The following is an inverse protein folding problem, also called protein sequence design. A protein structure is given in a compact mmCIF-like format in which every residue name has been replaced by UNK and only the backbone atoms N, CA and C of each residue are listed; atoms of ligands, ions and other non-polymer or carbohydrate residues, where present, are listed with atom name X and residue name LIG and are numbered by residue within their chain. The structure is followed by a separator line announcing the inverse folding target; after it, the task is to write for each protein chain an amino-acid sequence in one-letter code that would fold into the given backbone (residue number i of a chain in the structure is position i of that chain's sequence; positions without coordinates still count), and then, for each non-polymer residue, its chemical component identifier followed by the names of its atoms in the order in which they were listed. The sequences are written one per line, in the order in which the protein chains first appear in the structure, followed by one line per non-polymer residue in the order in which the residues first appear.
data_IF_130657534103
#
_entry.id   IF_130657534103
#
_cell.length_a   1.000
_cell.length_b   1.000
_cell.length_c   1.000
_cell.angle_alpha   90.00
_cell.angle_beta   90.00
_cell.angle_gamma   90.00
#
_symmetry.space_group_name_H-M   'P 1'
#
loop_
_entity.id
_entity.type
_entity.pdbx_description
1 polymer ?
#
# COMPACT_ATOMS: atom_id res chain seq x y z
N UNK A 1 -6.17 11.15 18.96
CA UNK A 1 -4.86 10.94 18.30
C UNK A 1 -4.49 10.44 17.10
N UNK A 2 -3.70 11.54 15.94
CA UNK A 2 -4.51 12.02 14.89
C UNK A 2 -3.91 10.46 13.64
N UNK A 3 -4.77 9.84 13.20
CA UNK A 3 -4.45 8.91 12.36
C UNK A 3 -4.26 8.99 10.86
N UNK A 4 -3.16 10.50 11.36
CA UNK A 4 -1.86 10.44 10.33
C UNK A 4 -0.95 10.10 9.93
N UNK A 5 -0.62 9.42 11.27
CA UNK A 5 0.46 8.45 11.50
C UNK A 5 0.45 6.84 10.72
N UNK A 6 -0.47 6.45 10.87
CA UNK A 6 -0.72 5.25 10.13
C UNK A 6 -1.02 5.38 8.49
N UNK A 7 -1.40 6.52 8.41
CA UNK A 7 -1.31 6.90 6.70
C UNK A 7 0.13 6.97 5.80
N UNK A 8 0.53 7.21 6.51
CA UNK A 8 2.22 7.23 6.10
C UNK A 8 2.77 6.44 5.90
N UNK A 9 2.44 5.23 7.40
CA UNK A 9 3.47 4.55 7.04
C UNK A 9 3.23 3.14 5.76
N UNK A 10 1.60 3.36 5.59
CA UNK A 10 1.06 2.19 4.26
C UNK A 10 1.60 3.11 3.45
N UNK A 11 1.40 4.48 2.75
CA UNK A 11 1.63 4.82 1.66
C UNK A 11 3.54 4.43 1.34
N UNK A 12 4.23 4.57 1.87
CA UNK A 12 5.72 4.43 2.11
C UNK A 12 6.16 2.45 2.05
N UNK A 13 5.51 1.73 2.36
CA UNK A 13 4.78 -0.08 2.49
C UNK A 13 4.66 -0.19 1.47
N UNK A 14 3.54 0.76 0.61
CA UNK A 14 3.25 0.88 -1.07
C UNK A 14 3.85 0.90 -1.92
N UNK A 15 4.41 1.69 -2.01
CA UNK A 15 5.55 2.19 -2.60
C UNK A 15 6.85 1.44 -2.90
N UNK A 16 7.22 0.80 -0.82
CA UNK A 16 8.55 -0.67 -1.44
C UNK A 16 8.30 -1.33 -1.83
N UNK A 17 6.74 -1.96 -1.72
CA UNK A 17 6.45 -3.01 -2.92
C UNK A 17 6.60 -2.87 -4.03
N UNK A 18 6.18 -1.55 -4.71
CA UNK A 18 6.26 -1.18 -6.50
C UNK A 18 7.45 -0.91 -6.62
N UNK A 19 8.59 -0.73 -5.88
CA UNK A 19 10.39 -0.47 -5.96
C UNK A 19 10.54 -2.27 -6.49
N UNK A 20 10.09 -2.98 -5.96
CA UNK A 20 10.35 -4.46 -6.87
C UNK A 20 9.65 -4.60 -7.74
N UNK A 21 8.64 -4.16 -8.44
CA UNK A 21 8.09 -4.67 -10.06
C UNK A 21 6.85 -4.01 -9.51
N UNK A 22 6.25 -4.22 -10.62
CA UNK A 22 4.44 -3.52 -10.98
C UNK A 22 3.54 -4.61 -10.23
N UNK A 23 2.39 -3.85 -10.30
CA UNK A 23 1.70 -4.92 -10.39
C UNK A 23 -0.07 -3.92 -9.80
N UNK A 24 -1.13 -5.10 -10.03
CA UNK A 24 -2.25 -4.57 -9.89
C UNK A 24 -2.47 -4.44 -7.99
N UNK A 25 -3.43 -3.72 -7.31
CA UNK A 25 -3.87 -3.33 -6.11
C UNK A 25 -3.79 -4.72 -5.63
N UNK A 26 -4.95 -5.97 -6.00
CA UNK A 26 -4.94 -6.90 -5.24
C UNK A 26 -3.66 -7.78 -5.27
N UNK A 27 -2.96 -7.70 -5.88
CA UNK A 27 -1.64 -8.15 -6.01
C UNK A 27 -0.31 -7.26 -5.09
N UNK A 28 -0.54 -6.05 -4.44
CA UNK A 28 -0.12 -5.67 -3.71
C UNK A 28 -0.32 -6.17 -2.36
N UNK A 29 -1.84 -6.26 -1.89
CA UNK A 29 -2.56 -6.57 -1.08
C UNK A 29 -1.88 -7.99 -0.61
N UNK A 30 -1.75 -8.97 -1.27
CA UNK A 30 -1.06 -10.79 -1.19
C UNK A 30 0.29 -10.51 -1.35
N UNK A 31 1.22 -9.66 -1.88
CA UNK A 31 2.81 -9.53 -1.51
C UNK A 31 2.53 -8.87 0.16
N UNK A 32 2.06 -8.13 0.37
CA UNK A 32 2.35 -7.50 1.65
C UNK A 32 1.92 -8.54 2.74
N UNK A 33 0.77 -9.05 2.63
CA UNK A 33 0.80 -10.32 3.74
C UNK A 33 1.41 -11.59 3.47
N UNK A 34 1.95 -11.75 2.30
CA UNK A 34 2.94 -12.90 2.44
C UNK A 34 4.44 -12.31 2.80
N UNK A 35 4.82 -11.56 2.65
CA UNK A 35 6.48 -10.75 3.01
C UNK A 35 6.35 -10.57 4.54
N UNK A 36 5.34 -10.01 4.74
CA UNK A 36 5.03 -9.60 6.43
C UNK A 36 5.06 -10.91 7.38
N UNK A 37 4.71 -12.20 6.52
CA UNK A 37 4.21 -13.52 7.41
C UNK A 37 2.53 -13.17 8.12
N UNK A 38 1.39 -12.53 7.59
CA UNK A 38 0.58 -11.65 7.56
C UNK A 38 0.44 -10.71 8.79
N UNK A 39 1.31 -9.90 9.06
CA UNK A 39 1.72 -9.03 10.20
C UNK A 39 0.71 -7.65 9.28
N UNK A 40 0.76 -7.72 8.03
CA UNK A 40 0.18 -6.78 6.98
C UNK A 40 -0.75 -7.26 5.97
N UNK A 41 -1.98 -7.61 6.96
CA UNK A 41 -3.13 -7.82 6.17
C UNK A 41 -4.18 -6.78 5.88
N UNK A 42 -3.71 -5.82 4.86
CA UNK A 42 -4.72 -5.19 5.05
C UNK A 42 -6.57 -5.32 3.90
N UNK A 43 -7.41 -5.08 4.11
CA UNK A 43 -8.56 -4.83 2.67
C UNK A 43 -8.41 -4.22 2.13
N UNK A 44 -9.35 -4.00 1.09
CA UNK A 44 -9.14 -3.59 -0.62
C UNK A 44 -9.67 -2.32 -0.03
N UNK A 45 -11.03 -1.54 0.63
CA UNK A 45 -10.89 -0.43 1.66
C UNK A 45 -10.00 0.28 1.80
N UNK A 46 -8.74 0.08 2.13
CA UNK A 46 -7.50 0.34 2.85
C UNK A 46 -6.78 0.78 1.77
N UNK A 47 -6.26 -0.37 1.22
CA UNK A 47 -5.45 -0.02 -0.14
C UNK A 47 -5.51 0.62 -0.87
N UNK A 48 -6.84 0.54 -1.89
CA UNK A 48 -7.00 0.99 -3.20
C UNK A 48 -7.05 2.68 -2.74
N UNK A 49 -8.10 2.79 -1.58
CA UNK A 49 -7.47 4.67 -1.87
C UNK A 49 -6.49 5.15 -1.35
N UNK A 50 -5.57 4.18 -0.68
CA UNK A 50 -3.82 4.48 -0.56
C UNK A 50 -3.72 4.60 -1.87
N UNK A 51 -3.64 3.77 -3.01
CA UNK A 51 -3.00 3.91 -4.39
C UNK A 51 -3.61 4.95 -4.78
N UNK A 52 -4.84 5.61 -4.71
CA UNK A 52 -5.77 6.33 -5.69
C UNK A 52 -5.03 7.64 -5.12
N UNK A 53 -4.50 7.62 -3.66
CA UNK A 53 -3.83 9.19 -2.75
C UNK A 53 -2.45 8.87 -3.64
N UNK A 54 -1.99 8.22 -3.81
CA UNK A 54 -0.16 7.65 -4.58
C UNK A 54 -0.40 8.74 -6.00
N UNK A 55 -1.15 8.10 -6.80
CA UNK A 55 -1.87 8.30 -7.63
C UNK A 55 -1.95 10.00 -8.14
N UNK A 56 -2.83 10.43 -7.42
CA UNK A 56 -3.17 12.38 -7.11
C UNK A 56 -1.96 13.01 -6.68
N UNK A 57 -0.77 11.82 -5.93
CA UNK A 57 0.02 12.47 -5.81
C UNK A 57 1.15 12.28 -7.21
N UNK A 58 1.13 11.82 -8.03
CA UNK A 58 1.84 11.67 -9.28
C UNK A 58 3.09 10.98 -8.76
N UNK A 59 2.82 10.21 -7.89
CA UNK A 59 4.11 9.18 -7.63
C UNK A 59 3.73 7.47 -8.31
N UNK A 60 2.59 7.77 -8.64
CA UNK A 60 1.92 6.42 -9.54
C UNK A 60 1.74 6.70 -10.75
N UNK A 61 1.80 6.00 -11.94
CA UNK A 61 1.37 6.04 -13.40
C UNK A 61 0.48 5.23 -13.77
#
# INVERSE_FOLDING_TARGET
MRSEGVKGHLDLLLLAELDRGPGHGYALIERLRDRSGGAFDFPEGTIYPALHRLERAALLS
#
